data_IF_445689803195
#
_entry.id   IF_445689803195
#
_cell.length_a   1.000
_cell.length_b   1.000
_cell.length_c   1.000
_cell.angle_alpha   90.00
_cell.angle_beta   90.00
_cell.angle_gamma   90.00
#
_symmetry.space_group_name_H-M   'P 1'
#
loop_
_entity.id
_entity.type
_entity.pdbx_description
1 polymer ?
#
# COMPACT_ATOMS: atom_id res chain seq x y z
N UNK A 1 3.01 12.12 12.98
CA UNK A 1 3.40 10.67 12.84
C UNK A 1 2.48 10.56 11.04
N UNK A 2 3.09 10.10 10.07
CA UNK A 2 2.47 9.39 9.22
C UNK A 2 1.36 8.79 9.63
N UNK A 3 0.95 8.43 8.11
CA UNK A 3 0.24 6.77 8.23
C UNK A 3 0.54 5.51 8.20
N UNK A 4 2.27 5.59 7.31
CA UNK A 4 2.95 4.88 7.34
C UNK A 4 3.99 4.34 8.58
N UNK A 5 4.31 5.38 9.55
CA UNK A 5 4.77 5.35 10.52
C UNK A 5 3.90 4.48 11.62
N UNK A 6 2.52 5.16 11.68
CA UNK A 6 1.39 4.35 12.27
C UNK A 6 1.40 3.07 12.03
N UNK A 7 1.15 2.24 10.59
CA UNK A 7 0.93 0.93 10.47
C UNK A 7 1.96 0.61 10.89
N UNK A 8 3.69 1.06 10.65
CA UNK A 8 4.96 0.27 10.76
C UNK A 8 4.34 -0.04 12.67
N UNK A 9 3.89 0.63 13.54
CA UNK A 9 4.29 0.72 14.94
C UNK A 9 2.87 -0.13 15.18
N UNK A 10 2.32 -0.44 14.98
CA UNK A 10 1.12 -1.34 14.64
C UNK A 10 1.55 -2.64 14.37
N UNK A 11 2.28 -3.15 13.49
CA UNK A 11 2.79 -4.36 13.20
C UNK A 11 3.34 -4.83 14.20
N UNK A 12 4.80 -3.51 14.43
CA UNK A 12 5.18 -4.31 15.70
C UNK A 12 4.15 -4.31 16.72
N UNK A 13 3.72 -3.74 17.36
CA UNK A 13 2.90 -4.33 18.42
C UNK A 13 2.03 -5.75 18.38
N UNK A 14 1.82 -6.73 17.47
CA UNK A 14 1.37 -7.82 16.84
C UNK A 14 0.14 -7.22 15.83
N UNK A 15 -0.16 -6.31 15.26
CA UNK A 15 -1.21 -6.16 14.24
C UNK A 15 -0.59 -6.66 12.93
N UNK A 16 0.78 -7.32 12.88
CA UNK A 16 0.91 -7.19 11.35
C UNK A 16 0.18 -7.92 10.03
N UNK A 17 -0.35 -8.67 10.66
CA UNK A 17 -1.49 -9.58 9.87
C UNK A 17 -2.67 -8.36 8.80
N UNK A 18 -3.45 -7.84 10.16
CA UNK A 18 -4.41 -6.84 9.89
C UNK A 18 -3.68 -5.80 9.03
N UNK A 19 -2.37 -5.13 9.44
CA UNK A 19 -1.98 -4.12 8.93
C UNK A 19 -1.64 -4.45 7.04
N UNK A 20 -1.01 -5.37 7.32
CA UNK A 20 -0.60 -6.11 5.91
C UNK A 20 -1.82 -6.58 5.06
N UNK A 21 -2.79 -6.73 5.83
CA UNK A 21 -4.25 -7.43 4.64
C UNK A 21 -4.80 -5.93 4.21
N UNK A 22 -4.91 -4.82 4.84
CA UNK A 22 -5.41 -3.79 4.91
C UNK A 22 -4.64 -3.45 3.44
N UNK A 23 -3.40 -3.15 3.84
CA UNK A 23 -2.57 -2.62 2.86
C UNK A 23 -2.19 -3.11 1.35
N UNK A 24 -2.53 -4.34 1.68
CA UNK A 24 -2.52 -5.51 0.65
C UNK A 24 -3.99 -5.54 -0.63
N UNK A 25 -5.31 -4.88 0.17
CA UNK A 25 -6.40 -4.88 -0.64
C UNK A 25 -6.50 -3.84 -1.03
N UNK A 26 -5.70 -2.59 -0.25
CA UNK A 26 -5.52 -0.93 -1.07
C UNK A 26 -4.65 -1.12 -2.45
N UNK A 27 -3.86 -1.72 -2.24
CA UNK A 27 -2.88 -1.91 -3.46
C UNK A 27 -3.71 -2.47 -4.57
N UNK A 28 -4.69 -3.70 -4.47
CA UNK A 28 -4.99 -4.15 -5.18
C UNK A 28 -6.51 -3.68 -6.18
N UNK A 29 -6.89 -2.79 -4.70
CA UNK A 29 -8.20 -1.52 -6.11
C UNK A 29 -7.43 -0.48 -6.72
N UNK A 30 -6.53 -0.14 -6.31
CA UNK A 30 -6.15 0.76 -6.67
C UNK A 30 -5.09 0.33 -8.65
N UNK A 31 -4.54 -0.84 -8.13
CA UNK A 31 -4.54 -1.70 -9.52
C UNK A 31 -5.14 -1.56 -10.34
N UNK A 32 -6.44 -2.05 -9.77
CA UNK A 32 -7.64 -2.72 -10.60
C UNK A 32 -8.34 -1.44 -11.23
N UNK A 33 -8.04 -0.14 -10.37
CA UNK A 33 -8.71 1.52 -10.92
C UNK A 33 -7.75 1.47 -12.14
N UNK A 34 -6.32 1.70 -11.74
CA UNK A 34 -5.39 1.89 -12.86
C UNK A 34 -6.34 1.63 -14.02
N UNK A 35 -6.29 -0.05 -13.92
CA UNK A 35 -6.41 -1.16 -15.23
C UNK A 35 -7.51 -0.49 -15.99
N UNK A 36 -9.02 0.18 -15.31
CA UNK A 36 -9.88 0.60 -16.03
C UNK A 36 -9.60 2.36 -15.95
N UNK A 37 -8.80 2.55 -15.86
CA UNK A 37 -8.64 4.32 -16.34
C UNK A 37 -7.88 4.02 -17.66
N UNK A 38 -8.44 5.18 -18.57
CA UNK A 38 -8.14 5.88 -19.99
C UNK A 38 -7.59 6.92 -20.17
N UNK A 39 -7.57 7.37 -19.16
CA UNK A 39 -6.17 8.63 -18.85
C UNK A 39 -5.17 8.40 -18.38
N UNK A 40 -4.29 8.58 -19.95
CA UNK A 40 -2.52 8.29 -19.03
C UNK A 40 -1.93 9.09 -18.34
N UNK A 41 -2.35 10.21 -17.86
CA UNK A 41 -1.86 11.29 -16.73
C UNK A 41 -2.31 10.21 -15.46
N UNK A 42 -3.28 10.29 -15.28
CA UNK A 42 -3.80 9.34 -13.85
C UNK A 42 -3.79 8.42 -13.97
N UNK A 43 -3.27 7.18 -14.96
CA UNK A 43 -2.39 6.13 -15.01
C UNK A 43 -1.40 6.33 -14.33
N UNK A 44 -0.51 6.81 -14.69
CA UNK A 44 0.58 7.55 -14.37
C UNK A 44 0.91 7.84 -12.72
N UNK A 45 -0.56 8.11 -12.24
CA UNK A 45 -0.01 8.80 -10.84
C UNK A 45 -0.67 7.55 -9.90
N UNK A 46 -1.63 6.56 -10.44
CA UNK A 46 -2.32 5.73 -9.56
C UNK A 46 -0.74 4.85 -9.94
N UNK A 47 0.01 4.57 -10.77
CA UNK A 47 1.05 3.46 -10.72
C UNK A 47 1.96 3.98 -10.29
N UNK A 48 2.00 5.59 -9.77
CA UNK A 48 3.12 6.13 -8.39
C UNK A 48 2.74 5.65 -7.50
N UNK A 49 1.56 5.72 -6.78
CA UNK A 49 0.80 5.54 -5.71
C UNK A 49 1.01 4.08 -5.20
N UNK A 50 0.54 3.08 -6.42
CA UNK A 50 1.21 1.08 -6.26
C UNK A 50 2.60 1.24 -5.73
N UNK A 51 3.52 2.09 -6.62
CA UNK A 51 5.10 1.64 -5.96
C UNK A 51 4.84 1.87 -4.82
N UNK A 52 5.02 2.66 -4.05
CA UNK A 52 4.94 3.60 -3.07
C UNK A 52 4.41 2.73 -2.45
N UNK A 53 3.09 2.45 -1.84
CA UNK A 53 2.41 1.72 -1.27
C UNK A 53 3.07 0.03 -1.30
N UNK A 54 3.36 -0.46 -2.43
CA UNK A 54 4.35 -1.73 -2.20
C UNK A 54 5.53 -2.00 -1.53
N UNK A 55 6.01 -0.68 -1.86
CA UNK A 55 7.40 -0.40 -0.93
C UNK A 55 6.96 -0.86 0.22
N UNK A 56 6.14 0.66 0.93
CA UNK A 56 5.78 0.50 2.31
C UNK A 56 5.52 -0.79 3.29
N UNK A 57 4.44 -1.50 1.88
CA UNK A 57 4.22 -3.01 2.30
C UNK A 57 4.97 -3.83 2.59
N UNK A 58 5.82 -3.48 1.37
CA UNK A 58 7.59 -4.63 1.64
C UNK A 58 8.01 -4.03 2.76
N UNK A 59 8.30 -2.91 3.25
CA UNK A 59 8.76 -2.63 4.65
C UNK A 59 8.32 -3.26 5.89
N UNK A 60 7.03 -3.12 5.65
CA UNK A 60 6.10 -3.71 7.16
C UNK A 60 6.42 -5.27 7.39
N UNK A 61 6.14 -5.88 5.76
CA UNK A 61 6.50 -7.57 5.95
C UNK A 61 7.99 -7.71 6.28
N UNK A 62 9.08 -6.97 6.36
CA UNK A 62 10.07 -7.37 6.51
C UNK A 62 10.63 -7.46 7.95
N UNK A 63 9.65 -7.05 8.81
CA UNK A 63 9.99 -6.67 10.09
C UNK A 63 9.44 -8.67 10.24
N UNK A 64 8.44 -9.36 9.68
CA UNK A 64 8.29 -10.62 10.02
C UNK A 64 8.77 -11.90 9.05
#
# INVERSE_FOLDING_TARGET
>A
MTRFERDFKDAKEGNEIEVLKRRKAEIERLTAEGKACRNGFRIQCIAQEVARLTAEYNKISELF
#
